data_IF_389906099951
#
_entry.id   IF_389906099951
#
_cell.length_a   1.000
_cell.length_b   1.000
_cell.length_c   1.000
_cell.angle_alpha   90.00
_cell.angle_beta   90.00
_cell.angle_gamma   90.00
#
_symmetry.space_group_name_H-M   'P 1'
#
loop_
_entity.id
_entity.type
_entity.pdbx_description
1 polymer ?
#
# COMPACT_ATOMS: atom_id res chain seq x y z
N UNK A 1 -7.54 5.57 -22.91
CA UNK A 1 -6.55 5.83 -23.78
C UNK A 1 -5.17 5.37 -23.75
N UNK A 2 -4.86 4.20 -24.89
CA UNK A 2 -3.56 2.99 -24.57
C UNK A 2 -2.52 4.14 -24.24
N UNK A 3 -0.81 3.75 -23.90
CA UNK A 3 0.19 4.12 -24.01
C UNK A 3 0.42 4.57 -25.83
N UNK A 4 1.53 5.74 -25.52
CA UNK A 4 2.06 5.86 -26.70
C UNK A 4 2.91 4.82 -27.28
N UNK A 5 2.94 4.94 -28.67
CA UNK A 5 4.06 3.57 -29.06
C UNK A 5 5.08 3.82 -28.71
N UNK A 6 6.10 2.84 -28.27
CA UNK A 6 7.46 2.99 -27.51
C UNK A 6 8.34 3.10 -28.19
N UNK A 7 9.49 3.56 -28.52
CA UNK A 7 10.72 3.10 -29.27
C UNK A 7 11.25 1.43 -28.95
N UNK A 8 11.83 1.20 -29.93
CA UNK A 8 12.46 -0.71 -30.06
C UNK A 8 13.58 -0.67 -28.70
N UNK A 9 12.99 -1.78 -27.71
CA UNK A 9 13.37 -2.39 -26.35
C UNK A 9 13.00 -3.98 -27.07
N UNK A 10 14.22 -4.13 -25.45
CA UNK A 10 13.56 -5.61 -24.94
C UNK A 10 13.06 -5.56 -23.57
N UNK A 11 12.10 -6.75 -23.58
CA UNK A 11 11.61 -7.26 -22.23
C UNK A 11 13.26 -8.00 -21.15
N UNK A 12 13.45 -7.80 -20.25
CA UNK A 12 14.44 -8.00 -19.71
C UNK A 12 14.25 -8.11 -18.16
N UNK A 13 12.86 -8.15 -17.77
CA UNK A 13 12.06 -8.11 -16.24
C UNK A 13 10.71 -8.39 -16.69
N UNK A 14 10.15 -9.32 -15.75
CA UNK A 14 8.79 -8.95 -15.78
C UNK A 14 8.86 -9.09 -13.64
N UNK A 15 7.72 -8.26 -13.61
CA UNK A 15 7.21 -8.67 -11.98
C UNK A 15 5.74 -8.09 -12.49
N UNK A 16 4.82 -9.52 -11.72
CA UNK A 16 3.07 -9.03 -11.91
C UNK A 16 3.00 -9.16 -9.79
N UNK A 17 2.28 -8.14 -9.68
CA UNK A 17 1.46 -7.96 -8.93
C UNK A 17 0.31 -8.36 -8.56
N UNK A 18 -0.30 -9.60 -7.68
CA UNK A 18 -1.90 -9.72 -7.65
C UNK A 18 -1.95 -9.33 -6.41
N UNK A 19 -3.57 -9.11 -5.85
CA UNK A 19 -4.23 -8.99 -5.08
C UNK A 19 -5.52 -9.78 -4.94
N UNK A 20 -6.44 -10.09 -4.29
CA UNK A 20 -7.78 -10.86 -3.94
C UNK A 20 -8.32 -10.48 -2.71
N UNK A 21 -9.53 -10.26 -2.57
CA UNK A 21 -10.07 -10.42 -1.56
C UNK A 21 -11.40 -11.05 -1.36
N UNK A 22 -11.65 -11.42 -0.39
CA UNK A 22 -12.27 -12.79 0.37
C UNK A 22 -12.94 -12.68 1.29
N UNK A 23 -14.63 -12.28 1.34
CA UNK A 23 -15.25 -12.54 2.75
C UNK A 23 -15.19 -13.49 2.95
N UNK A 24 -15.15 -13.74 4.28
CA UNK A 24 -15.17 -14.99 5.12
C UNK A 24 -16.59 -15.42 5.52
N UNK A 25 -16.46 -16.27 5.62
CA UNK A 25 -18.24 -17.10 6.67
C UNK A 25 -18.69 -16.09 8.00
N UNK A 26 -17.07 -16.08 8.68
CA UNK A 26 -17.07 -15.04 10.06
C UNK A 26 -17.12 -13.81 9.80
N UNK A 27 -17.56 -13.23 8.70
CA UNK A 27 -17.68 -11.75 9.06
C UNK A 27 -16.02 -10.52 8.82
N UNK A 28 -15.12 -11.70 8.56
CA UNK A 28 -13.62 -11.14 8.13
C UNK A 28 -13.66 -11.22 6.98
N UNK A 29 -12.32 -10.26 6.58
CA UNK A 29 -12.40 -10.40 5.35
C UNK A 29 -10.82 -10.62 4.73
N UNK A 30 -10.52 -11.83 4.23
CA UNK A 30 -9.12 -11.93 3.77
C UNK A 30 -8.75 -10.74 2.47
N UNK A 31 -7.18 -10.31 2.66
CA UNK A 31 -6.87 -9.85 1.23
C UNK A 31 -5.55 -10.80 1.13
N UNK A 32 -5.52 -11.82 -0.08
CA UNK A 32 -3.79 -12.21 -0.70
C UNK A 32 -3.51 -11.66 -1.44
N UNK A 33 -2.61 -11.42 -1.47
CA UNK A 33 -1.22 -10.67 -2.44
C UNK A 33 -0.58 -11.53 -2.83
N UNK A 34 0.19 -11.28 -4.28
CA UNK A 34 1.22 -12.08 -4.63
C UNK A 34 2.42 -11.34 -5.57
N UNK A 35 3.21 -11.62 -4.94
CA UNK A 35 4.24 -11.25 -6.18
C UNK A 35 5.18 -12.15 -6.80
N UNK A 36 5.40 -11.98 -8.17
CA UNK A 36 6.18 -12.86 -9.33
C UNK A 36 7.06 -12.29 -10.03
N UNK A 37 8.28 -12.80 -10.08
CA UNK A 37 9.80 -12.01 -10.56
C UNK A 37 9.88 -13.51 -11.66
N UNK A 38 10.00 -13.02 -13.04
CA UNK A 38 10.35 -13.59 -14.24
C UNK A 38 11.65 -12.65 -14.92
N UNK A 39 12.04 -13.67 -15.37
CA UNK A 39 13.16 -13.36 -17.12
C UNK A 39 12.70 -13.86 -17.66
N UNK A 40 13.00 -13.24 -19.22
CA UNK A 40 12.85 -13.82 -20.37
C UNK A 40 14.09 -14.33 -20.73
N UNK A 41 14.60 -15.38 -19.93
CA UNK A 41 15.88 -16.01 -20.51
C UNK A 41 16.03 -17.28 -19.19
N UNK A 42 17.23 -18.08 -19.18
CA UNK A 42 17.56 -18.95 -17.67
C UNK A 42 18.42 -17.74 -17.26
N UNK A 43 18.36 -17.89 -15.41
CA UNK A 43 19.00 -17.31 -14.47
C UNK A 43 19.71 -18.41 -13.89
N UNK A 44 21.10 -18.29 -13.51
CA UNK A 44 21.93 -18.78 -12.66
C UNK A 44 21.63 -18.01 -11.76
N UNK A 45 21.24 -18.53 -10.63
CA UNK A 45 20.94 -18.47 -9.14
C UNK A 45 22.05 -19.75 -8.41
N UNK A 46 22.43 -19.01 -6.92
CA UNK A 46 22.99 -19.38 -6.43
C UNK A 46 22.95 -21.18 -6.14
N UNK A 47 21.38 -21.45 -6.32
CA UNK A 47 20.66 -22.33 -5.95
C UNK A 47 20.71 -23.73 -7.10
N UNK A 48 21.08 -22.95 -8.73
CA UNK A 48 21.11 -23.09 -9.75
C UNK A 48 20.22 -22.38 -10.75
N UNK A 49 19.97 -23.19 -12.21
CA UNK A 49 19.79 -22.79 -12.62
C UNK A 49 18.09 -22.34 -12.69
N UNK A 50 17.44 -21.22 -12.88
CA UNK A 50 16.20 -21.30 -13.28
C UNK A 50 16.15 -21.07 -14.58
N UNK A 51 15.25 -21.47 -15.00
CA UNK A 51 14.97 -21.85 -16.34
C UNK A 51 14.27 -20.34 -17.01
N UNK A 52 13.96 -20.11 -17.94
CA UNK A 52 13.16 -19.26 -18.73
C UNK A 52 11.72 -19.34 -18.31
N UNK A 53 10.82 -18.27 -18.01
CA UNK A 53 9.62 -18.39 -17.94
C UNK A 53 9.62 -19.12 -16.15
N UNK A 54 10.20 -19.30 -15.82
CA UNK A 54 10.07 -19.76 -14.35
C UNK A 54 10.04 -18.72 -13.12
N UNK A 55 9.45 -18.63 -12.25
CA UNK A 55 9.22 -17.87 -11.00
C UNK A 55 11.01 -17.76 -10.24
N UNK A 56 11.67 -16.56 -10.54
CA UNK A 56 12.66 -16.26 -9.52
C UNK A 56 12.41 -15.78 -8.18
N UNK A 57 10.80 -15.22 -7.86
CA UNK A 57 10.22 -14.66 -6.61
C UNK A 57 8.80 -15.44 -6.70
N UNK A 58 8.16 -15.68 -5.96
CA UNK A 58 6.97 -16.01 -5.72
C UNK A 58 6.61 -16.32 -4.66
N UNK A 59 5.95 -15.08 -4.29
CA UNK A 59 6.16 -14.55 -2.30
C UNK A 59 4.52 -14.11 -2.09
N UNK A 60 3.97 -14.72 -1.28
CA UNK A 60 2.65 -14.80 -0.94
C UNK A 60 2.70 -13.82 0.42
N UNK A 61 1.76 -12.90 0.45
CA UNK A 61 1.35 -12.00 1.78
C UNK A 61 -0.38 -12.00 2.11
N UNK A 62 -0.91 -12.93 2.84
CA UNK A 62 -2.27 -12.59 3.26
C UNK A 62 -2.53 -11.90 4.58
N UNK A 63 -3.61 -11.17 4.57
CA UNK A 63 -3.78 -10.14 5.91
C UNK A 63 -5.36 -10.81 6.01
N UNK A 64 -6.10 -11.17 7.62
CA UNK A 64 -7.57 -10.91 7.62
C UNK A 64 -7.79 -9.95 8.53
N UNK A 65 -8.49 -9.58 7.68
CA UNK A 65 -9.02 -8.10 8.24
C UNK A 65 -10.74 -7.97 9.18
N UNK A 66 -10.73 -6.97 9.84
CA UNK A 66 -12.12 -6.72 10.50
C UNK A 66 -12.57 -5.33 9.58
N UNK A 67 -14.23 -5.40 9.67
CA UNK A 67 -14.93 -4.45 9.11
C UNK A 67 -14.38 -3.09 9.36
N UNK A 68 -13.64 -2.65 10.05
CA UNK A 68 -12.84 -1.32 10.50
C UNK A 68 -11.27 -1.50 10.36
N UNK A 69 -11.22 -2.27 9.12
CA UNK A 69 -9.69 -2.28 8.51
C UNK A 69 -8.50 -2.59 9.21
N UNK A 70 -8.70 -3.23 10.81
CA UNK A 70 -7.55 -3.63 11.37
C UNK A 70 -7.32 -4.85 10.99
N UNK A 71 -5.88 -5.41 10.64
CA UNK A 71 -5.64 -6.34 11.06
C UNK A 71 -5.44 -7.03 12.10
N UNK A 72 -6.39 -8.55 12.13
CA UNK A 72 -6.76 -9.61 13.23
C UNK A 72 -6.14 -10.71 13.01
N UNK A 73 -5.31 -11.30 12.01
CA UNK A 73 -3.97 -11.93 11.21
C UNK A 73 -3.35 -11.73 10.05
N UNK A 74 -1.92 -12.95 10.03
CA UNK A 74 -0.97 -11.83 8.95
C UNK A 74 -0.53 -13.26 8.54
N UNK A 75 -0.37 -13.88 7.53
CA UNK A 75 0.74 -14.90 7.22
C UNK A 75 1.26 -14.65 5.72
N UNK A 76 2.81 -15.44 5.99
CA UNK A 76 3.60 -14.71 4.21
C UNK A 76 3.63 -16.23 3.74
N UNK A 77 4.01 -16.84 2.66
CA UNK A 77 4.82 -17.52 2.03
C UNK A 77 5.55 -17.05 1.09
N UNK A 78 6.54 -18.21 1.15
CA UNK A 78 7.29 -17.99 -0.14
C UNK A 78 8.08 -19.08 -0.93
N UNK A 79 7.05 -19.41 -2.04
CA UNK A 79 7.32 -20.93 -2.56
C UNK A 79 8.57 -20.67 -4.00
N UNK A 80 8.50 -19.70 -4.06
CA UNK A 80 9.85 -19.54 -5.32
C UNK A 80 10.93 -18.12 -4.94
N UNK A 81 11.81 -19.10 -4.52
CA UNK A 81 13.27 -17.72 -4.17
C UNK A 81 14.68 -17.90 -4.55
N UNK A 82 15.51 -17.13 -4.44
CA UNK A 82 16.94 -17.90 -4.86
C UNK A 82 17.43 -18.35 -3.66
N UNK A 83 17.31 -18.06 -3.13
CA UNK A 83 17.84 -18.76 -1.51
C UNK A 83 17.05 -19.54 -0.70
N UNK A 84 16.53 -20.99 -0.73
CA UNK A 84 15.73 -21.97 -0.32
C UNK A 84 16.12 -21.88 1.53
N UNK A 85 14.97 -22.10 1.86
CA UNK A 85 15.04 -21.96 3.26
C UNK A 85 15.60 -20.71 4.41
N UNK A 86 16.46 -19.98 3.89
CA UNK A 86 16.99 -18.80 4.06
C UNK A 86 15.60 -17.46 3.91
N UNK A 87 15.21 -16.97 2.56
CA UNK A 87 14.11 -16.58 2.05
C UNK A 87 13.09 -16.48 3.17
N UNK A 88 12.60 -17.80 3.65
CA UNK A 88 11.63 -18.34 4.37
C UNK A 88 11.60 -17.50 5.59
N UNK A 89 12.63 -17.51 5.93
CA UNK A 89 13.32 -17.54 7.77
C UNK A 89 12.32 -15.87 8.01
N UNK A 90 12.42 -15.39 7.24
CA UNK A 90 11.29 -13.84 6.95
C UNK A 90 10.05 -14.28 6.97
N UNK A 91 9.21 -15.09 6.79
CA UNK A 91 8.05 -15.35 6.58
C UNK A 91 7.52 -15.18 8.14
N UNK A 92 7.74 -15.70 9.21
CA UNK A 92 6.84 -15.72 10.33
C UNK A 92 7.23 -13.83 10.86
N UNK A 93 8.03 -13.21 10.80
CA UNK A 93 8.16 -11.91 10.89
C UNK A 93 7.02 -10.43 10.19
N UNK A 94 6.00 -11.25 9.35
CA UNK A 94 4.91 -10.58 9.10
C UNK A 94 3.34 -10.42 9.80
N UNK A 95 4.14 -11.71 10.79
CA UNK A 95 2.81 -11.84 11.82
C UNK A 95 2.71 -10.38 12.87
N UNK A 96 3.71 -9.07 12.65
CA UNK A 96 4.06 -7.61 12.88
C UNK A 96 2.81 -6.61 12.48
N UNK A 97 2.26 -7.41 11.68
CA UNK A 97 1.51 -6.35 10.79
C UNK A 97 -0.23 -6.35 11.56
N UNK A 98 -0.07 -7.61 12.52
CA UNK A 98 -1.84 -7.49 13.63
C UNK A 98 -1.41 -6.46 14.20
N UNK A 99 -2.45 -5.94 14.44
CA UNK A 99 -2.83 -4.64 14.79
C UNK A 99 -2.95 -3.44 14.01
N UNK A 100 -2.20 -3.46 13.04
CA UNK A 100 -2.23 -2.30 12.28
C UNK A 100 -3.47 -2.25 11.55
N UNK A 101 -3.43 -1.05 10.80
CA UNK A 101 -4.97 -0.76 10.74
C UNK A 101 -4.88 -0.31 9.54
N UNK A 102 -5.29 -0.69 8.15
CA UNK A 102 -4.73 -0.27 6.63
C UNK A 102 -5.55 1.08 6.16
N UNK A 103 -5.97 1.78 7.01
CA UNK A 103 -6.36 3.33 6.88
C UNK A 103 -5.46 4.22 7.69
N UNK A 104 -5.01 4.11 8.69
CA UNK A 104 -3.86 5.01 9.39
C UNK A 104 -2.75 4.17 9.83
N UNK A 105 -2.17 5.09 8.63
CA UNK A 105 -0.54 5.38 8.07
C UNK A 105 0.09 3.42 7.77
N UNK A 106 -1.11 2.82 7.41
CA UNK A 106 0.08 1.25 7.35
C UNK A 106 0.92 0.75 6.86
N UNK A 107 1.26 1.95 5.68
CA UNK A 107 2.32 1.74 4.34
C UNK A 107 3.68 2.09 5.62
N UNK A 108 3.48 3.21 6.16
CA UNK A 108 4.77 3.83 7.09
C UNK A 108 5.00 2.59 8.40
N UNK A 109 3.86 2.15 8.43
CA UNK A 109 4.33 1.17 10.10
C UNK A 109 4.49 0.23 9.74
N UNK A 110 4.04 -0.61 8.57
CA UNK A 110 4.87 -1.76 8.19
C UNK A 110 6.18 -1.89 7.28
N UNK A 111 6.52 -0.39 6.88
CA UNK A 111 8.40 0.07 6.72
C UNK A 111 8.46 0.39 7.71
N UNK A 112 8.42 0.56 8.59
CA UNK A 112 8.84 0.89 9.71
C UNK A 112 9.05 -0.53 10.89
N UNK A 113 8.44 -1.76 10.45
CA UNK A 113 8.33 -2.97 11.44
C UNK A 113 9.73 -4.23 10.90
N UNK A 114 9.48 -3.80 9.30
CA UNK A 114 9.77 -4.82 8.20
C UNK A 114 10.48 -4.78 7.13
N UNK A 115 11.25 -3.31 7.60
CA UNK A 115 12.33 -2.59 6.91
C UNK A 115 13.50 -3.51 6.88
N UNK A 116 14.67 -3.20 5.81
CA UNK A 116 15.90 -3.76 6.26
C UNK A 116 16.21 -4.81 6.41
N UNK A 117 16.62 -5.84 7.47
CA UNK A 117 16.67 -7.11 7.86
C UNK A 117 15.55 -8.25 8.19
N UNK A 118 14.62 -6.89 8.57
CA UNK A 118 13.97 -7.49 9.47
C UNK A 118 12.49 -8.55 8.89
N UNK A 119 11.96 -8.02 7.55
CA UNK A 119 11.33 -9.02 6.85
C UNK A 119 12.28 -8.79 5.36
N UNK A 120 11.65 -9.12 4.44
CA UNK A 120 12.46 -9.12 3.39
C UNK A 120 11.39 -8.25 1.76
N UNK A 121 12.79 -7.42 1.21
CA UNK A 121 12.48 -6.39 0.53
C UNK A 121 10.81 -6.31 -0.48
N UNK A 122 10.85 -7.86 -1.13
CA UNK A 122 10.34 -8.37 -1.88
C UNK A 122 8.65 -8.74 -0.98
N UNK A 123 8.45 -9.26 -0.30
CA UNK A 123 7.11 -9.54 0.20
C UNK A 123 6.69 -7.64 1.47
N UNK A 124 7.83 -7.15 1.78
CA UNK A 124 7.30 -5.91 2.45
C UNK A 124 7.17 -4.66 1.26
N UNK A 125 6.70 -4.74 -0.04
CA UNK A 125 6.72 -4.31 -1.29
C UNK A 125 4.77 -5.02 -1.70
N UNK A 126 4.46 -5.88 -1.03
CA UNK A 126 3.12 -6.00 -1.29
C UNK A 126 2.48 -5.02 -0.05
N UNK A 127 2.80 -5.03 0.66
CA UNK A 127 1.98 -3.97 2.19
C UNK A 127 1.79 -2.76 1.66
N UNK A 128 2.58 -1.98 0.45
CA UNK A 128 2.01 -1.00 -0.33
C UNK A 128 0.74 -0.91 -0.99
N UNK A 129 0.20 -2.19 -1.63
CA UNK A 129 -0.84 -2.21 -2.44
C UNK A 129 -2.01 -2.80 -1.56
N UNK A 130 -2.13 -3.56 -0.58
CA UNK A 130 -2.93 -3.82 0.51
C UNK A 130 -4.34 -3.25 0.98
N UNK A 131 -3.89 -1.74 1.93
CA UNK A 131 -4.98 -0.71 2.05
C UNK A 131 -5.49 -0.51 0.55
N UNK A 132 -5.03 -0.60 -0.44
CA UNK A 132 -6.48 -0.04 -1.51
C UNK A 132 -6.93 -1.19 -2.38
N UNK A 133 -6.41 -2.09 -2.37
CA UNK A 133 -7.28 -3.64 -2.77
C UNK A 133 -8.12 -3.70 -1.52
N UNK A 134 -8.08 -3.58 -0.36
CA UNK A 134 -8.80 -3.82 0.63
C UNK A 134 -10.31 -2.40 0.80
N UNK A 135 -9.72 -1.60 0.32
CA UNK A 135 -11.24 0.03 1.05
C UNK A 135 -11.55 -0.39 -1.22
N UNK A 136 -11.03 -0.93 -2.08
CA UNK A 136 -11.89 -0.61 -3.34
C UNK A 136 -12.92 -2.26 -2.70
N UNK A 137 -12.30 -3.15 -2.63
CA UNK A 137 -13.57 -4.47 -2.19
C UNK A 137 -14.48 -4.03 -1.64
N UNK A 138 -14.21 -3.42 -0.52
CA UNK A 138 -15.20 -2.94 0.05
C UNK A 138 -15.96 -1.83 0.38
N UNK A 139 -15.60 -0.96 -1.07
CA UNK A 139 -17.08 0.15 -1.44
C UNK A 139 -17.78 -0.40 -2.16
N UNK A 140 -19.11 -0.59 -1.73
CA UNK A 140 -20.41 -1.18 -2.63
C UNK A 140 -20.81 -2.17 -1.28
N UNK A 141 -20.08 -3.22 -1.18
CA UNK A 141 -20.59 -3.90 -0.06
C UNK A 141 -20.72 -3.95 1.43
N UNK A 142 -19.42 -2.78 2.11
CA UNK A 142 -19.80 -2.64 3.49
C UNK A 142 -19.86 -1.26 3.20
N UNK A 143 -19.65 -0.18 2.29
CA UNK A 143 -20.00 0.93 2.18
C UNK A 143 -20.85 1.69 1.09
N UNK A 144 -22.02 1.65 1.83
CA UNK A 144 -22.90 2.59 0.88
C UNK A 144 -22.05 3.47 -0.35
N UNK A 145 -21.98 3.30 -1.50
CA UNK A 145 -21.38 4.01 -2.52
C UNK A 145 -22.56 4.81 -3.44
N UNK A 146 -23.72 4.56 -3.24
CA UNK A 146 -25.01 5.24 -4.23
C UNK A 146 -25.17 6.75 -3.24
N UNK A 147 -25.11 8.03 -3.95
CA UNK A 147 -26.35 8.81 -3.58
C UNK A 147 -27.67 8.40 -3.19
N UNK A 148 -28.35 8.24 -2.00
CA UNK A 148 -29.35 7.64 -1.59
C UNK A 148 -30.24 8.58 -1.96
N UNK A 149 -31.25 8.69 -3.28
CA UNK A 149 -32.09 9.52 -3.95
C UNK A 149 -33.54 9.00 -3.26
N UNK A 150 -34.35 9.82 -2.49
CA UNK A 150 -35.07 9.50 -1.62
C UNK A 150 -36.15 9.20 -2.51
N UNK A 151 -36.54 7.82 -2.85
CA UNK A 151 -37.79 7.44 -3.65
C UNK A 151 -37.16 5.95 -4.89
N UNK A 152 -36.07 5.22 -4.92
CA UNK A 152 -36.00 4.60 -5.91
C UNK A 152 -35.49 2.81 -5.04
N UNK A 153 -36.48 2.45 -4.49
CA UNK A 153 -36.25 1.19 -3.90
C UNK A 153 -37.70 0.72 -3.47
N UNK A 154 -38.85 0.56 -4.01
CA UNK A 154 -39.63 -0.16 -3.53
C UNK A 154 -39.55 -1.98 -4.38
N UNK A 155 -39.48 -2.80 -3.60
CA UNK A 155 -39.23 -4.01 -3.56
C UNK A 155 -38.72 -4.88 -3.01
N UNK A 156 -39.36 -5.68 -1.76
CA UNK A 156 -39.12 -6.76 -1.01
C UNK A 156 -37.57 -7.53 -1.04
N UNK A 157 -37.19 -7.93 0.12
CA UNK A 157 -38.07 -7.78 1.77
C UNK A 157 -37.41 -8.82 3.11
N UNK A 158 -37.74 -8.40 4.03
CA UNK A 158 -37.47 -8.84 5.35
C UNK A 158 -35.63 -9.02 5.71
N UNK A 159 -35.31 -8.73 7.30
CA UNK A 159 -36.30 -8.89 8.03
C UNK A 159 -35.12 -9.35 9.24
N UNK A 160 -35.74 -8.21 10.61
CA UNK A 160 -35.19 -7.49 12.04
C UNK A 160 -33.11 -7.65 11.94
N UNK A 161 -32.77 -6.72 12.72
CA UNK A 161 -33.43 -6.17 14.02
C UNK A 161 -32.56 -5.18 14.00
N UNK A 162 -33.38 -3.67 14.07
CA UNK A 162 -32.89 -2.81 15.15
C UNK A 162 -31.74 -1.72 15.32
N UNK A 163 -31.68 -0.66 14.53
CA UNK A 163 -31.04 0.58 15.08
C UNK A 163 -31.92 1.77 14.81
N UNK A 164 -31.99 2.38 16.06
CA UNK A 164 -33.03 3.60 16.16
C UNK A 164 -31.63 4.45 16.27
N UNK A 165 -31.19 5.37 14.76
CA UNK A 165 -30.39 6.35 15.06
C UNK A 165 -30.15 6.82 13.33
N UNK A 166 -30.81 8.21 13.57
CA UNK A 166 -30.77 9.07 12.89
C UNK A 166 -28.95 9.02 11.94
N UNK A 167 -29.31 8.37 10.65
CA UNK A 167 -28.72 8.56 9.66
C UNK A 167 -28.36 9.66 9.37
N UNK A 168 -28.07 10.63 9.77
CA UNK A 168 -27.32 11.91 9.51
C UNK A 168 -26.73 11.24 8.03
N UNK A 169 -27.34 12.26 6.99
CA UNK A 169 -27.17 11.84 5.15
C UNK A 169 -26.46 13.41 4.58
N UNK A 170 -25.62 13.89 6.00
CA UNK A 170 -24.73 14.72 5.58
C UNK A 170 -23.31 14.47 5.14
N UNK A 171 -22.94 13.37 5.12
CA UNK A 171 -21.60 12.98 5.25
C UNK A 171 -21.20 12.25 3.59
N UNK A 172 -20.75 12.87 2.64
CA UNK A 172 -20.35 12.53 1.31
C UNK A 172 -20.09 11.00 1.20
N UNK A 173 -20.03 10.08 0.11
CA UNK A 173 -19.94 9.06 -0.21
C UNK A 173 -18.48 8.72 -0.02
N UNK A 174 -18.29 7.30 0.81
CA UNK A 174 -16.84 7.62 1.12
C UNK A 174 -15.49 7.78 0.04
N UNK A 175 -16.11 7.44 -1.66
CA UNK A 175 -15.24 7.72 -2.34
C UNK A 175 -15.09 9.23 -3.20
N UNK A 176 -15.82 9.71 -2.68
CA UNK A 176 -15.53 10.79 -3.12
C UNK A 176 -14.41 12.13 -2.63
N UNK A 177 -13.93 12.89 -2.99
CA UNK A 177 -12.67 13.49 -3.05
C UNK A 177 -11.12 12.28 -2.82
N UNK A 178 -11.59 11.46 -3.15
CA UNK A 178 -10.00 10.48 -3.02
C UNK A 178 -9.45 10.02 -3.82
N UNK A 179 -10.21 10.72 -5.50
CA UNK A 179 -9.02 10.25 -6.55
C UNK A 179 -9.19 11.60 -7.62
N UNK A 180 -8.67 11.59 -8.46
CA UNK A 180 -8.62 12.70 -9.63
C UNK A 180 -10.43 12.87 -10.44
N UNK A 181 -10.86 11.89 -10.35
CA UNK A 181 -11.93 12.15 -11.34
C UNK A 181 -13.46 12.43 -9.96
N UNK A 182 -13.16 11.82 -8.90
CA UNK A 182 -14.18 12.28 -7.82
C UNK A 182 -13.80 13.26 -6.87
N UNK A 183 -13.32 14.31 -7.67
CA UNK A 183 -12.79 15.71 -7.31
C UNK A 183 -13.90 16.08 -6.56
N UNK A 184 -14.58 16.89 -5.62
CA UNK A 184 -15.85 17.71 -5.24
C UNK A 184 -16.23 18.41 -6.35
N UNK A 185 -15.12 19.44 -6.75
CA UNK A 185 -15.34 20.43 -7.97
C UNK A 185 -14.84 19.96 -9.25
N UNK A 186 -15.12 18.53 -9.41
CA UNK A 186 -14.99 17.82 -11.02
C UNK A 186 -16.26 17.49 -11.20
N UNK A 187 -16.55 17.54 -12.71
CA UNK A 187 -16.90 17.21 -13.64
C UNK A 187 -18.39 15.95 -12.94
N UNK A 188 -17.07 14.95 -12.72
CA UNK A 188 -17.89 13.39 -12.58
C UNK A 188 -18.82 13.69 -11.19
N UNK A 189 -18.21 14.34 -10.72
CA UNK A 189 -19.04 14.86 -9.46
C UNK A 189 -20.07 15.87 -9.44
N UNK A 190 -19.81 16.55 -10.22
CA UNK A 190 -20.83 17.62 -10.73
C UNK A 190 -22.67 16.69 -11.33
N UNK A 191 -21.65 15.67 -12.13
CA UNK A 191 -22.77 15.10 -13.09
C UNK A 191 -23.44 13.75 -12.90
N UNK A 192 -22.46 13.04 -11.82
CA UNK A 192 -23.36 11.67 -11.02
C UNK A 192 -23.46 11.93 -9.38
N UNK A 193 -22.97 13.22 -8.88
CA UNK A 193 -22.72 13.28 -7.08
C UNK A 193 -23.20 14.77 -7.03
N UNK A 194 -24.55 15.55 -8.06
CA UNK A 194 -24.38 17.19 -7.83
C UNK A 194 -24.49 17.38 -6.29
N UNK A 195 -25.31 16.63 -5.56
CA UNK A 195 -25.55 16.93 -4.29
C UNK A 195 -24.42 17.41 -3.43
N UNK A 196 -22.52 16.60 -3.79
CA UNK A 196 -22.09 17.07 -3.34
C UNK A 196 -20.49 17.78 -3.62
N UNK A 197 -21.37 18.57 -5.18
CA UNK A 197 -20.72 19.14 -5.72
C UNK A 197 -19.77 20.64 -5.24
N UNK A 198 -18.94 21.01 -5.40
CA UNK A 198 -18.64 22.37 -4.72
C UNK A 198 -18.15 21.66 -3.15
N UNK A 199 -18.31 20.83 -2.54
CA UNK A 199 -18.28 20.68 -1.31
C UNK A 199 -16.80 20.87 -0.81
N UNK A 200 -16.22 22.10 -0.24
CA UNK A 200 -14.68 21.87 0.40
C UNK A 200 -13.88 20.78 0.71
N UNK A 201 -12.76 20.39 0.71
CA UNK A 201 -12.33 19.09 0.77
C UNK A 201 -11.95 19.12 2.19
N UNK A 202 -11.80 18.11 2.75
CA UNK A 202 -11.53 17.57 3.65
C UNK A 202 -10.15 18.01 4.35
N UNK A 203 -9.35 19.12 3.84
CA UNK A 203 -7.98 19.91 4.03
C UNK A 203 -7.60 20.57 5.70
N UNK A 204 -9.49 20.89 5.91
CA UNK A 204 -9.29 21.49 7.15
C UNK A 204 -8.74 20.76 8.44
N UNK A 205 -9.38 19.59 8.58
CA UNK A 205 -9.01 18.60 9.80
C UNK A 205 -7.75 17.95 9.45
N UNK A 206 -6.51 18.22 8.53
CA UNK A 206 -5.30 17.83 8.40
C UNK A 206 -4.76 19.20 9.17
N UNK A 207 -4.78 20.72 8.92
CA UNK A 207 -3.88 21.69 9.74
C UNK A 207 -4.48 21.44 11.00
N UNK A 208 -5.10 21.00 11.73
CA UNK A 208 -5.61 21.17 13.41
C UNK A 208 -4.71 19.88 13.70
N UNK A 209 -4.84 19.28 13.34
CA UNK A 209 -3.88 18.05 13.88
C UNK A 209 -2.54 18.52 13.82
N UNK A 210 -1.79 19.06 12.95
CA UNK A 210 -0.37 19.59 12.56
C UNK A 210 0.11 20.45 13.80
N UNK A 211 -1.08 21.58 13.79
CA UNK A 211 -0.60 22.76 14.92
C UNK A 211 0.18 22.57 16.07
N UNK A 212 0.34 21.50 17.03
CA UNK A 212 0.36 20.91 18.55
C UNK A 212 2.22 20.25 18.45
N UNK A 213 2.65 20.97 18.47
CA UNK A 213 3.87 20.56 18.25
C UNK A 213 4.76 21.46 17.54
N UNK A 214 6.28 21.56 18.95
CA UNK A 214 7.32 22.43 18.88
C UNK A 214 7.21 23.84 18.33
N UNK A 215 7.13 24.69 19.13
CA UNK A 215 7.92 26.22 19.21
C UNK A 215 8.96 26.00 20.46
N UNK A 216 10.02 26.15 20.23
CA UNK A 216 11.07 26.02 21.48
C UNK A 216 12.06 26.77 20.73
N UNK A 217 11.75 27.97 21.24
CA UNK A 217 13.58 29.47 20.64
C UNK A 217 14.98 28.55 20.97
N UNK A 218 15.36 29.29 19.36
CA UNK A 218 16.40 28.71 20.09
C UNK A 218 17.50 30.63 20.07
N UNK A 219 17.80 30.67 21.09
CA UNK A 219 18.74 31.88 21.62
C UNK A 219 20.16 31.62 21.37
N UNK A 220 20.45 33.13 20.05
CA UNK A 220 22.36 33.00 20.12
C UNK A 220 22.80 33.68 20.98
N UNK A 221 24.32 32.99 21.01
CA UNK A 221 24.98 34.42 21.74
C UNK A 221 26.40 33.48 22.48
N UNK A 222 27.87 34.01 22.11
CA UNK A 222 28.69 33.35 22.96
C UNK A 222 30.14 32.96 22.02
N UNK A 223 31.13 33.68 21.66
CA UNK A 223 32.14 33.46 21.12
C UNK A 223 33.06 32.45 22.24
N UNK A 224 34.04 31.59 21.66
CA UNK A 224 34.91 31.42 22.09
C UNK A 224 36.22 30.96 21.14
N UNK A 225 37.50 30.60 21.12
CA UNK A 225 38.51 30.54 20.72
C UNK A 225 39.19 29.00 21.04
N UNK A 226 39.69 27.99 19.95
CA UNK A 226 40.72 27.43 20.22
C UNK A 226 41.26 26.53 18.79
N UNK A 227 42.82 26.50 18.93
CA UNK A 227 43.43 26.26 17.47
C UNK A 227 43.68 24.89 17.36
N UNK A 228 43.90 24.24 15.70
CA UNK A 228 44.73 23.87 15.74
C UNK A 228 44.28 22.07 14.97
N UNK A 229 45.13 22.01 14.27
CA UNK A 229 45.66 20.43 13.27
C UNK A 229 44.54 19.58 13.42
N UNK A 230 44.33 18.68 12.54
CA UNK A 230 45.32 18.57 11.21
C UNK A 230 44.92 17.17 10.75
N UNK A 231 45.83 16.96 9.92
CA UNK A 231 45.72 15.40 8.85
C UNK A 231 44.02 15.03 8.08
N UNK A 232 44.65 14.83 6.58
CA UNK A 232 43.14 14.83 5.69
C UNK A 232 43.41 12.80 5.60
N UNK A 233 42.80 12.55 5.01
CA UNK A 233 42.80 11.41 4.46
C UNK A 233 41.53 10.74 2.88
N UNK A 234 41.69 11.25 1.76
CA UNK A 234 40.65 10.61 0.74
C UNK A 234 41.28 9.81 0.12
N UNK A 235 40.18 8.69 0.53
CA UNK A 235 39.94 7.27 -0.17
C UNK A 235 38.68 6.67 -1.33
N UNK A 236 39.06 7.47 -2.41
CA UNK A 236 39.08 6.52 -3.92
C UNK A 236 37.19 6.23 -3.84
N UNK A 237 37.05 6.54 -4.87
CA UNK A 237 35.37 5.82 -5.45
C UNK A 237 35.71 4.62 -6.23
N UNK A 238 35.78 3.36 -6.15
CA UNK A 238 35.63 2.23 -7.11
C UNK A 238 34.67 2.06 -8.58
N UNK A 239 34.87 3.09 -9.42
CA UNK A 239 33.94 2.29 -10.64
C UNK A 239 35.18 0.97 -11.45
N UNK A 240 34.56 -0.05 -11.56
CA UNK A 240 34.93 -1.37 -12.47
C UNK A 240 33.67 -1.08 -13.52
N UNK A 241 33.80 -1.09 -14.28
CA UNK A 241 32.67 -1.32 -15.86
C UNK A 241 33.54 -2.74 -16.37
N UNK A 242 33.18 -3.75 -16.63
CA UNK A 242 32.86 -5.11 -17.34
C UNK A 242 32.33 -4.82 -18.45
N UNK A 243 32.52 -4.80 -19.41
CA UNK A 243 32.20 -5.01 -21.04
C UNK A 243 32.57 -6.66 -21.15
N UNK A 244 31.98 -7.15 -21.81
CA UNK A 244 33.10 -8.62 -22.85
C UNK A 244 32.00 -8.55 -24.30
N UNK A 245 32.56 -8.77 -25.04
CA UNK A 245 32.24 -9.00 -26.45
C UNK A 245 32.84 -10.77 -26.54
N UNK A 246 31.62 -11.75 -27.10
CA UNK A 246 31.57 -12.75 -28.09
C UNK A 246 30.18 -12.96 -28.34
#
# INVERSE_FOLDING_TARGET
MPLSQPVSRQLRHRRAIRAEAYERADGLWDVEACLTDEKPRDVMLASGVRPNGQPIHELWLRITIDRKLNVVDAEASSDWVPYPGLCQASNPAYRALIGLNLRQNFRRESARLLGGTAGCTHLTELCAILPTAAIQAFAGEVWSTGDSTPGANAGSGDGSSNSTGEHSNDKPPFQLGRCHALRFDGEAVQQFYPRWYGRAPYTADRAASSGAGAVRQTGAGGNASGMNDGSGNEVQSNSQTEGNHA
#
